data_IF_535020204711
#
_entry.id   IF_535020204711
#
_cell.length_a   1.000
_cell.length_b   1.000
_cell.length_c   1.000
_cell.angle_alpha   90.00
_cell.angle_beta   90.00
_cell.angle_gamma   90.00
#
_symmetry.space_group_name_H-M   'P 1'
#
loop_
_entity.id
_entity.type
_entity.pdbx_description
1 polymer ?
#
# COMPACT_ATOMS: atom_id res chain seq x y z
N UNK A 1 9.83 11.03 7.72
CA UNK A 1 9.47 10.72 8.90
C UNK A 1 8.15 10.10 8.61
N UNK A 2 6.93 10.52 7.92
CA UNK A 2 5.52 10.05 7.95
C UNK A 2 5.70 8.87 6.74
N UNK A 3 6.55 9.53 5.70
CA UNK A 3 6.70 8.70 4.05
C UNK A 3 7.66 8.36 3.62
N UNK A 4 8.68 7.76 4.94
CA UNK A 4 10.04 7.19 4.86
C UNK A 4 9.63 5.95 4.25
N UNK A 5 10.84 5.29 2.97
CA UNK A 5 10.79 3.86 3.18
C UNK A 5 11.67 3.62 4.45
N UNK A 6 11.69 1.97 4.31
CA UNK A 6 12.17 1.05 4.99
C UNK A 6 12.65 -0.38 4.40
N UNK A 7 13.52 -0.50 5.29
CA UNK A 7 13.75 -2.35 5.22
C UNK A 7 13.30 -2.57 6.32
N UNK A 8 12.77 -3.72 6.82
CA UNK A 8 11.87 -4.54 7.48
C UNK A 8 12.30 -5.55 7.84
N UNK A 9 12.94 -6.42 8.98
CA UNK A 9 13.00 -7.94 8.42
C UNK A 9 12.00 -8.14 9.76
N UNK A 10 10.92 -9.55 8.75
CA UNK A 10 9.63 -10.20 8.98
C UNK A 10 9.68 -10.94 10.15
N UNK A 11 11.05 -12.08 9.47
CA UNK A 11 11.23 -13.14 9.49
C UNK A 11 12.91 -13.73 9.75
N UNK A 12 13.40 -14.62 10.58
CA UNK A 12 14.37 -14.60 10.91
C UNK A 12 14.81 -16.59 11.04
N UNK A 13 14.87 -17.21 10.84
CA UNK A 13 15.43 -18.52 11.08
C UNK A 13 16.72 -19.01 10.89
N UNK A 14 17.26 -20.26 11.49
CA UNK A 14 18.70 -20.60 11.06
C UNK A 14 19.17 -21.38 12.14
N UNK A 15 20.07 -22.20 11.63
CA UNK A 15 21.45 -23.00 12.50
C UNK A 15 22.54 -22.69 12.33
N UNK A 16 23.60 -23.31 12.35
CA UNK A 16 25.33 -23.03 12.01
C UNK A 16 25.48 -23.40 10.57
N UNK A 17 24.84 -23.88 9.99
CA UNK A 17 24.77 -24.39 8.34
C UNK A 17 23.90 -23.38 7.68
N UNK A 18 22.61 -22.68 8.19
CA UNK A 18 21.81 -22.73 7.45
C UNK A 18 20.86 -21.25 7.99
N UNK A 19 20.67 -19.55 7.58
CA UNK A 19 19.78 -19.10 8.38
C UNK A 19 18.94 -18.33 6.95
N UNK A 20 18.04 -18.31 7.28
CA UNK A 20 16.71 -17.62 6.33
C UNK A 20 16.31 -16.19 7.09
N UNK A 21 16.02 -15.23 5.74
CA UNK A 21 15.66 -13.91 6.51
C UNK A 21 14.85 -13.34 5.15
N UNK A 22 13.61 -12.86 5.93
CA UNK A 22 12.21 -12.29 5.08
C UNK A 22 12.42 -10.84 5.76
N UNK A 23 12.74 -10.46 4.23
CA UNK A 23 12.49 -8.83 4.69
C UNK A 23 11.36 -7.85 3.36
N UNK A 24 10.54 -7.20 4.51
CA UNK A 24 9.52 -6.28 3.37
C UNK A 24 10.33 -5.07 3.18
N UNK A 25 10.47 -4.69 2.04
CA UNK A 25 10.96 -3.32 1.62
C UNK A 25 9.75 -2.57 1.56
N UNK A 26 9.63 -0.68 1.56
CA UNK A 26 8.39 -0.05 1.70
C UNK A 26 9.72 1.20 0.81
N UNK A 27 9.05 1.84 -0.17
CA UNK A 27 8.82 3.46 -0.10
C UNK A 27 7.62 3.47 -1.11
N UNK A 28 7.48 5.04 -1.16
CA UNK A 28 6.49 5.93 -2.14
C UNK A 28 6.82 6.00 -3.30
N UNK A 29 8.49 5.81 -3.67
CA UNK A 29 9.10 6.84 -4.65
C UNK A 29 10.16 5.70 -5.22
N UNK A 30 9.45 5.59 -6.16
CA UNK A 30 9.95 3.89 -7.36
C UNK A 30 11.35 4.15 -7.29
N UNK A 31 12.07 5.32 -7.65
CA UNK A 31 13.14 5.33 -8.25
C UNK A 31 14.11 5.06 -6.47
N UNK A 32 13.50 5.50 -5.19
CA UNK A 32 14.19 4.99 -3.37
C UNK A 32 14.02 3.57 -3.91
N UNK A 33 12.77 3.13 -4.24
CA UNK A 33 12.57 1.47 -4.13
C UNK A 33 13.74 0.50 -5.23
N UNK A 34 13.78 1.18 -6.47
CA UNK A 34 15.03 0.58 -7.16
C UNK A 34 16.48 0.44 -6.73
N UNK A 35 17.03 1.89 -6.09
CA UNK A 35 18.02 2.25 -4.92
C UNK A 35 18.03 1.18 -3.59
N UNK A 36 17.02 1.14 -3.31
CA UNK A 36 16.51 0.32 -2.30
C UNK A 36 17.36 -1.43 -2.96
N UNK A 37 16.73 -1.68 -3.53
CA UNK A 37 16.92 -3.35 -4.63
C UNK A 37 18.25 -3.36 -4.92
N UNK A 38 18.73 -2.44 -5.59
CA UNK A 38 19.79 -2.44 -5.90
C UNK A 38 21.12 -2.15 -4.18
N UNK A 39 20.71 -1.63 -3.63
CA UNK A 39 21.61 -1.95 -2.28
C UNK A 39 21.23 -3.63 -1.68
N UNK A 40 20.21 -3.82 -1.55
CA UNK A 40 20.68 -5.22 -0.87
C UNK A 40 21.45 -6.12 -2.28
N UNK A 41 21.15 -6.03 -3.54
CA UNK A 41 22.28 -6.49 -4.54
C UNK A 41 23.40 -6.26 -4.55
N UNK A 42 23.85 -5.60 -4.30
CA UNK A 42 25.31 -4.88 -4.07
C UNK A 42 25.89 -5.82 -2.35
N UNK A 43 25.01 -5.81 -1.49
CA UNK A 43 25.41 -6.41 0.04
C UNK A 43 25.53 -8.00 -0.75
N UNK A 44 24.54 -8.57 -1.05
CA UNK A 44 24.69 -10.02 -1.45
C UNK A 44 25.95 -10.02 -2.47
N UNK A 45 26.24 -9.03 -3.20
CA UNK A 45 27.57 -9.25 -4.41
C UNK A 45 29.04 -9.37 -3.16
N UNK A 46 29.26 -8.36 -2.13
CA UNK A 46 30.30 -8.45 -1.38
C UNK A 46 30.55 -9.67 -0.62
N UNK A 47 29.13 -9.99 -0.02
CA UNK A 47 29.26 -10.73 1.15
C UNK A 47 29.74 -12.32 -0.15
N UNK A 48 29.38 -12.28 -1.25
CA UNK A 48 29.58 -13.64 -1.87
C UNK A 48 31.21 -13.80 -2.19
N UNK A 49 31.66 -12.13 -2.88
CA UNK A 49 33.23 -11.93 -3.10
C UNK A 49 33.95 -12.26 -1.59
N UNK A 50 33.75 -12.40 -0.76
CA UNK A 50 33.98 -12.45 1.11
C UNK A 50 34.11 -13.55 1.22
N UNK A 51 32.82 -14.48 0.96
CA UNK A 51 32.94 -15.97 1.35
C UNK A 51 32.39 -16.62 0.40
N UNK A 52 32.46 -16.38 -0.40
CA UNK A 52 32.66 -17.49 -1.82
C UNK A 52 31.41 -17.51 -2.56
N UNK A 53 31.09 -17.77 -3.58
CA UNK A 53 30.15 -17.75 -4.48
C UNK A 53 29.14 -18.75 -4.16
N UNK A 54 28.00 -18.30 -3.86
CA UNK A 54 26.47 -18.95 -3.50
C UNK A 54 26.77 -18.74 -2.06
N UNK A 55 27.22 -17.97 -1.11
CA UNK A 55 27.07 -18.30 0.22
C UNK A 55 25.97 -17.52 0.51
N UNK A 56 25.52 -16.16 -0.22
CA UNK A 56 24.46 -15.39 0.26
C UNK A 56 23.66 -15.78 -1.24
N UNK A 57 22.26 -16.04 -0.94
CA UNK A 57 20.79 -15.82 -2.05
C UNK A 57 20.35 -15.05 -1.67
N UNK A 58 19.09 -14.23 -2.85
CA UNK A 58 18.84 -13.23 -2.27
C UNK A 58 17.31 -13.18 -3.53
N UNK A 59 16.49 -13.44 -3.21
CA UNK A 59 14.87 -13.59 -4.11
C UNK A 59 14.07 -12.35 -4.13
N UNK A 60 14.18 -11.17 -4.66
CA UNK A 60 13.41 -10.12 -4.64
C UNK A 60 11.89 -10.40 -5.61
N UNK A 61 10.89 -10.42 -4.78
CA UNK A 61 9.62 -10.28 -5.66
C UNK A 61 8.59 -9.09 -5.20
N UNK A 62 8.36 -8.29 -6.14
CA UNK A 62 6.89 -7.29 -6.36
C UNK A 62 5.83 -7.62 -5.76
N UNK A 63 5.25 -7.30 -4.78
CA UNK A 63 3.85 -7.29 -4.78
C UNK A 63 2.90 -6.70 -4.93
N UNK A 64 3.63 -4.73 -4.99
CA UNK A 64 2.74 -3.72 -5.46
C UNK A 64 3.58 -2.86 -5.76
N UNK A 65 2.94 -1.75 -6.36
CA UNK A 65 3.63 -0.39 -6.48
C UNK A 65 3.15 0.52 -6.08
N UNK A 66 3.11 1.62 -5.90
CA UNK A 66 2.44 3.08 -5.76
C UNK A 66 0.91 3.04 -6.90
N UNK A 67 -0.44 2.99 -6.40
CA UNK A 67 -0.92 3.32 -7.48
C UNK A 67 -1.35 4.74 -7.92
N UNK A 68 -0.90 5.75 -7.31
CA UNK A 68 -1.16 7.24 -8.11
C UNK A 68 -0.69 7.37 -8.97
N UNK A 69 0.24 6.64 -10.04
CA UNK A 69 0.17 7.04 -11.13
C UNK A 69 -1.00 6.67 -12.44
N UNK A 70 -1.40 5.43 -11.71
CA UNK A 70 -3.17 4.73 -12.39
C UNK A 70 -4.06 5.16 -11.79
N UNK A 71 -4.44 6.45 -10.76
CA UNK A 71 -5.39 7.47 -10.50
C UNK A 71 -5.07 8.34 -10.94
N UNK A 72 -3.37 9.34 -11.20
CA UNK A 72 -3.35 10.70 -11.71
C UNK A 72 -4.13 11.04 -12.67
N UNK A 73 -4.52 10.08 -14.04
CA UNK A 73 -5.48 10.47 -15.05
C UNK A 73 -7.01 10.38 -14.72
N UNK A 74 -7.03 9.79 -13.33
CA UNK A 74 -8.79 9.92 -12.89
C UNK A 74 -8.82 10.33 -10.96
N UNK A 75 -8.74 11.71 -11.62
CA UNK A 75 -8.71 11.93 -9.98
C UNK A 75 -10.07 12.44 -9.54
N UNK A 76 -10.61 12.50 -10.65
CA UNK A 76 -12.52 12.20 -10.58
C UNK A 76 -12.86 11.78 -9.35
N UNK A 77 -12.39 10.45 -9.29
CA UNK A 77 -12.88 9.45 -8.71
C UNK A 77 -12.42 9.60 -7.16
N UNK A 78 -11.21 10.60 -6.61
CA UNK A 78 -10.55 10.90 -5.31
C UNK A 78 -11.69 12.63 -5.06
N UNK A 79 -11.95 13.34 -5.86
CA UNK A 79 -12.30 14.36 -5.94
C UNK A 79 -14.08 14.11 -5.17
N UNK A 80 -14.80 13.17 -6.33
CA UNK A 80 -15.98 12.70 -6.29
C UNK A 80 -16.23 12.05 -4.86
N UNK A 81 -15.16 11.50 -4.49
CA UNK A 81 -15.27 10.67 -3.14
C UNK A 81 -15.42 12.25 -1.69
N UNK A 82 -14.28 12.46 -1.73
CA UNK A 82 -14.00 14.04 -0.76
C UNK A 82 -15.63 15.22 -1.31
N UNK A 83 -16.17 15.31 -2.55
CA UNK A 83 -17.42 16.14 -2.59
C UNK A 83 -18.44 15.39 -1.73
N UNK A 84 -18.97 13.78 -1.70
CA UNK A 84 -19.25 13.14 -1.07
C UNK A 84 -19.43 13.01 0.45
N UNK A 85 -18.34 12.62 0.58
CA UNK A 85 -18.26 12.62 2.22
C UNK A 85 -18.34 14.44 2.78
N UNK A 86 -17.91 15.07 2.23
CA UNK A 86 -18.26 16.59 2.85
C UNK A 86 -19.60 16.82 2.62
N UNK A 87 -20.53 15.96 2.39
CA UNK A 87 -21.78 16.57 1.90
C UNK A 87 -22.76 15.91 3.07
N UNK A 88 -22.00 14.50 3.95
CA UNK A 88 -22.68 13.92 4.94
C UNK A 88 -22.37 14.97 6.42
N UNK A 89 -21.28 15.40 6.03
CA UNK A 89 -20.61 16.22 7.53
C UNK A 89 -19.55 15.44 7.90
N UNK A 90 -18.65 14.70 6.72
CA UNK A 90 -17.54 14.16 7.59
C UNK A 90 -16.54 15.37 6.99
N UNK A 91 -15.14 14.87 7.72
CA UNK A 91 -14.15 15.77 7.08
C UNK A 91 -12.62 14.60 6.73
N UNK A 92 -12.73 14.71 4.73
CA UNK A 92 -12.05 13.93 4.35
C UNK A 92 -10.64 14.15 4.08
N UNK A 93 -9.95 13.07 4.50
CA UNK A 93 -8.40 13.39 4.52
C UNK A 93 -7.88 12.26 3.54
N UNK A 94 -7.64 12.89 2.21
CA UNK A 94 -6.26 12.47 1.65
C UNK A 94 -4.75 11.92 1.94
N UNK A 95 -4.95 11.02 2.00
CA UNK A 95 -3.02 10.22 2.24
C UNK A 95 -3.17 9.02 1.70
N UNK A 96 -1.79 9.10 1.16
CA UNK A 96 -1.16 7.66 0.78
C UNK A 96 -1.44 6.79 1.88
N UNK A 97 -1.54 5.32 1.37
CA UNK A 97 -1.71 4.34 1.93
C UNK A 97 -0.65 3.71 2.23
N UNK A 98 -0.29 3.35 3.62
CA UNK A 98 1.34 2.25 3.95
C UNK A 98 1.24 1.23 3.42
N UNK A 99 0.35 0.51 2.96
CA UNK A 99 0.17 -1.05 2.43
C UNK A 99 -0.15 -1.24 1.49
N UNK A 100 -0.14 -2.51 0.76
CA UNK A 100 -1.07 -3.06 -0.60
C UNK A 100 -2.19 -3.37 -0.46
N UNK A 101 -2.90 -2.77 -1.11
CA UNK A 101 -4.44 -2.88 -1.01
C UNK A 101 -5.20 -3.81 -2.52
N UNK A 102 -5.85 -4.42 -2.54
CA UNK A 102 -6.61 -4.84 -3.88
C UNK A 102 -6.86 -3.55 -4.89
N UNK A 103 -6.98 -2.38 -4.16
CA UNK A 103 -6.77 -1.22 -5.18
C UNK A 103 -6.23 -1.14 -5.54
N UNK A 104 -4.33 -1.15 -5.22
CA UNK A 104 -3.60 -0.80 -5.82
C UNK A 104 -3.42 -2.06 -7.14
N UNK A 105 -3.35 -3.30 -6.69
CA UNK A 105 -4.03 -4.73 -8.09
C UNK A 105 -4.66 -4.20 -9.00
N UNK A 106 -5.78 -3.79 -8.51
CA UNK A 106 -6.88 -3.26 -9.70
C UNK A 106 -6.52 -1.95 -10.54
N UNK A 107 -5.82 -1.30 -9.92
CA UNK A 107 -5.39 -0.01 -10.60
C UNK A 107 -4.28 -0.40 -11.95
N UNK A 108 -3.38 -1.20 -11.50
CA UNK A 108 -2.59 -1.86 -12.13
C UNK A 108 -2.85 -3.01 -13.36
N UNK A 109 -3.94 -3.41 -12.98
CA UNK A 109 -4.74 -4.34 -13.94
C UNK A 109 -6.31 -3.77 -15.21
N UNK A 110 -5.65 -2.56 -14.92
CA UNK A 110 -6.29 -1.36 -16.01
C UNK A 110 -7.88 -0.78 -15.24
N UNK A 111 -8.24 -0.83 -14.13
CA UNK A 111 -9.43 -0.46 -13.14
C UNK A 111 -8.67 0.75 -12.32
N UNK A 112 -8.85 1.64 -12.34
CA UNK A 112 -8.54 2.68 -11.37
C UNK A 112 -9.13 2.57 -10.18
N UNK A 113 -8.56 2.42 -8.76
CA UNK A 113 -9.43 1.69 -7.80
C UNK A 113 -8.63 2.23 -6.67
N UNK A 114 -9.16 3.85 -6.30
CA UNK A 114 -8.41 4.58 -4.58
C UNK A 114 -9.03 3.88 -3.80
N UNK A 115 -9.09 3.44 -2.80
CA UNK A 115 -9.02 3.16 -1.55
C UNK A 115 -10.71 4.54 -0.74
N UNK A 116 -10.93 4.09 -0.19
CA UNK A 116 -12.23 4.88 1.16
C UNK A 116 -11.90 4.34 2.02
N UNK A 117 -11.81 5.34 3.58
CA UNK A 117 -11.57 4.83 4.33
C UNK A 117 -12.90 4.12 4.98
N UNK A 118 -12.83 3.20 5.68
CA UNK A 118 -14.08 2.47 6.48
C UNK A 118 -14.39 3.07 7.49
N UNK A 119 -13.74 3.76 8.18
CA UNK A 119 -13.58 4.41 10.21
C UNK A 119 -13.63 3.34 10.86
N UNK A 120 -12.54 2.39 10.39
CA UNK A 120 -11.99 1.65 11.53
C UNK A 120 -10.99 2.55 12.29
N UNK A 121 -10.46 1.66 13.38
CA UNK A 121 -9.40 1.84 14.44
C UNK A 121 -8.56 0.87 14.91
N UNK A 122 -6.98 0.75 14.97
CA UNK A 122 -6.54 0.12 15.36
C UNK A 122 -6.09 -1.05 14.84
N UNK A 123 -6.44 -0.77 13.29
CA UNK A 123 -6.00 -1.88 12.35
C UNK A 123 -4.83 -2.54 12.22
N UNK A 124 -5.04 -4.30 12.09
CA UNK A 124 -4.13 -5.50 12.28
C UNK A 124 -3.53 -5.40 13.66
N UNK A 125 -4.32 -4.40 15.02
CA UNK A 125 -4.27 -5.01 16.29
C UNK A 125 -5.51 -6.08 16.94
N UNK A 126 -4.85 -6.58 18.32
CA UNK A 126 -6.07 -7.00 18.57
C UNK A 126 -7.22 -6.45 19.08
N UNK A 127 -7.18 -5.07 19.20
CA UNK A 127 -8.35 -3.57 19.14
C UNK A 127 -8.51 -3.11 18.27
N UNK A 128 -8.60 -4.09 17.24
CA UNK A 128 -9.55 -3.29 15.56
C UNK A 128 -10.88 -3.34 16.23
N UNK A 129 -11.45 -2.02 15.45
CA UNK A 129 -12.58 -2.22 15.81
C UNK A 129 -13.09 -0.94 14.77
N UNK A 130 -14.54 -1.11 14.69
CA UNK A 130 -15.28 -0.12 14.15
C UNK A 130 -16.48 0.23 14.81
N UNK A 131 -16.53 1.83 14.90
CA UNK A 131 -18.39 1.87 15.53
C UNK A 131 -19.46 2.07 14.17
N UNK A 132 -20.58 2.06 15.18
CA UNK A 132 -21.94 1.42 14.46
C UNK A 132 -21.70 3.01 13.32
N UNK A 133 -21.40 4.07 13.97
CA UNK A 133 -21.46 5.42 13.23
C UNK A 133 -20.81 5.53 11.91
N UNK A 134 -19.43 4.84 12.34
CA UNK A 134 -17.92 4.68 11.47
C UNK A 134 -19.26 3.31 9.67
N UNK A 135 -19.61 2.34 10.42
CA UNK A 135 -20.80 1.53 9.36
C UNK A 135 -21.95 2.37 8.79
N UNK A 136 -22.38 3.19 9.25
CA UNK A 136 -23.54 4.37 8.88
C UNK A 136 -22.76 5.06 7.87
N UNK A 137 -21.56 5.87 8.44
CA UNK A 137 -21.30 6.62 7.59
C UNK A 137 -20.37 6.31 6.15
N UNK A 138 -20.09 5.33 6.24
CA UNK A 138 -19.50 4.77 5.17
C UNK A 138 -20.41 4.09 3.86
N UNK A 139 -21.70 3.94 4.64
CA UNK A 139 -22.61 3.28 4.07
C UNK A 139 -23.46 4.18 3.12
N UNK A 140 -23.85 5.23 3.92
CA UNK A 140 -23.78 6.49 3.28
C UNK A 140 -23.21 6.99 2.27
N UNK A 141 -21.70 6.81 2.17
CA UNK A 141 -21.12 7.61 1.33
C UNK A 141 -20.89 6.69 0.43
N UNK A 142 -20.89 5.46 0.33
CA UNK A 142 -21.30 4.76 -0.76
C UNK A 142 -22.56 4.78 -1.50
N UNK A 143 -23.44 4.75 -1.09
CA UNK A 143 -24.58 4.74 -1.77
C UNK A 143 -24.56 6.60 -2.56
N UNK A 144 -24.47 7.54 -1.86
CA UNK A 144 -24.03 8.69 -2.54
C UNK A 144 -23.01 8.79 -4.03
N UNK A 145 -21.90 7.87 -3.57
CA UNK A 145 -21.06 7.88 -5.03
C UNK A 145 -21.82 6.82 -6.41
N UNK A 146 -22.75 6.11 -5.94
CA UNK A 146 -23.61 5.16 -6.61
C UNK A 146 -24.46 5.98 -7.32
N UNK A 147 -24.84 6.94 -6.27
CA UNK A 147 -26.07 8.18 -7.02
C UNK A 147 -25.65 8.69 -8.18
N UNK A 148 -24.41 9.18 -7.78
CA UNK A 148 -23.91 9.90 -8.67
C UNK A 148 -23.29 9.71 -9.50
N UNK A 149 -22.34 8.45 -10.24
CA UNK A 149 -22.02 7.80 -11.32
C UNK A 149 -23.35 7.17 -12.07
N UNK A 150 -24.42 6.63 -11.66
CA UNK A 150 -25.42 6.52 -12.21
C UNK A 150 -25.90 7.38 -12.67
N UNK A 151 -26.00 8.72 -12.41
CA UNK A 151 -26.34 10.24 -13.12
C UNK A 151 -25.36 10.76 -13.85
N UNK A 152 -23.99 10.21 -14.05
CA UNK A 152 -23.10 10.70 -14.94
C UNK A 152 -23.30 9.90 -15.76
N UNK A 153 -23.60 8.75 -16.24
CA UNK A 153 -23.89 7.67 -17.70
C UNK A 153 -24.55 8.06 -18.02
N UNK A 154 -25.29 8.92 -18.11
CA UNK A 154 -26.64 9.59 -19.01
C UNK A 154 -26.49 10.58 -19.84
#
# INVERSE_FOLDING_TARGET
YKRQGFFHLTDMSGNVERAEMDYIIRDHSEAIMTARKATLAHAVKILNEKYGSGTVECTVRDQYLNMVEKIRPCMHLIDNAVEAAKSIGLVPKVAPIRGGTDGARLSFMGLPCPNLGTGDFACHGPYEHVTVEGMEKCTELVLLLIDKYSKAAK
#
